data_IF_866618974560
#
_entry.id   IF_866618974560
#
_cell.length_a   1.000
_cell.length_b   1.000
_cell.length_c   1.000
_cell.angle_alpha   90.00
_cell.angle_beta   90.00
_cell.angle_gamma   90.00
#
_symmetry.space_group_name_H-M   'P 1'
#
loop_
_entity.id
_entity.type
_entity.pdbx_description
1 polymer ?
#
# COMPACT_ATOMS: atom_id res chain seq x y z
N UNK A 1 20.57 47.88 -24.03
CA UNK A 1 21.40 47.63 -22.70
C UNK A 1 19.45 46.83 -21.91
N UNK A 2 19.90 44.89 -21.78
CA UNK A 2 18.92 44.50 -21.01
C UNK A 2 18.00 44.54 -20.87
N UNK A 3 16.79 43.71 -21.13
CA UNK A 3 15.86 43.08 -20.49
C UNK A 3 16.46 41.93 -18.76
N UNK A 4 16.04 42.50 -17.85
CA UNK A 4 15.96 41.51 -17.09
C UNK A 4 14.96 40.55 -17.00
N UNK A 5 15.53 38.99 -16.84
CA UNK A 5 14.09 38.39 -16.55
C UNK A 5 13.93 38.00 -14.86
N UNK A 6 12.72 38.30 -14.82
CA UNK A 6 11.97 38.43 -13.19
C UNK A 6 11.78 36.59 -13.15
N UNK A 7 12.47 36.00 -11.75
CA UNK A 7 11.86 35.44 -10.89
C UNK A 7 10.96 34.23 -11.37
N UNK A 8 11.69 33.40 -11.74
CA UNK A 8 11.29 32.23 -10.44
C UNK A 8 10.10 31.18 -10.72
N UNK A 9 9.73 30.45 -11.56
CA UNK A 9 8.90 29.26 -11.27
C UNK A 9 8.89 28.86 -10.08
N UNK A 10 7.48 29.20 -9.78
CA UNK A 10 6.26 28.30 -8.71
C UNK A 10 6.52 26.93 -8.93
N UNK A 11 7.68 25.92 -8.83
CA UNK A 11 7.85 24.40 -7.79
C UNK A 11 6.66 24.77 -7.25
N UNK A 12 5.28 23.94 -7.60
CA UNK A 12 4.44 23.56 -7.12
C UNK A 12 4.80 22.14 -6.28
N UNK A 13 5.25 22.20 -5.03
CA UNK A 13 6.32 21.24 -4.42
C UNK A 13 4.79 19.90 -3.97
N UNK A 14 5.21 19.29 -5.71
CA UNK A 14 4.53 17.81 -5.86
C UNK A 14 5.16 16.81 -4.68
N UNK A 15 4.20 16.79 -3.39
CA UNK A 15 4.45 15.51 -2.72
C UNK A 15 5.36 14.16 -3.46
N UNK A 16 6.26 13.89 -3.84
CA UNK A 16 6.75 12.36 -4.38
C UNK A 16 5.85 12.00 -4.51
N UNK A 17 4.80 11.61 -6.11
CA UNK A 17 4.44 9.75 -6.28
C UNK A 17 5.38 9.13 -6.74
N UNK A 18 6.69 8.98 -6.35
CA UNK A 18 7.37 7.92 -6.95
C UNK A 18 6.85 6.85 -6.44
N UNK A 19 5.63 6.18 -7.34
CA UNK A 19 5.14 4.86 -6.74
C UNK A 19 5.13 4.23 -7.80
N UNK A 20 5.57 4.86 -9.02
CA UNK A 20 5.81 4.31 -10.40
C UNK A 20 6.73 2.96 -10.10
N UNK A 21 6.07 1.28 -10.57
CA UNK A 21 6.72 0.46 -11.32
C UNK A 21 7.52 -0.83 -10.48
N UNK A 22 7.33 -0.70 -9.52
CA UNK A 22 7.43 -1.70 -8.33
C UNK A 22 6.15 -2.86 -8.92
N UNK A 23 6.65 -3.59 -10.29
CA UNK A 23 5.80 -4.71 -11.03
C UNK A 23 5.95 -6.04 -9.73
N UNK A 24 5.44 -5.79 -8.64
CA UNK A 24 5.10 -7.03 -7.50
C UNK A 24 5.50 -8.45 -8.33
N UNK A 25 6.04 -9.55 -8.45
CA UNK A 25 5.76 -10.80 -8.49
C UNK A 25 4.48 -10.91 -8.14
N UNK A 26 3.68 -11.93 -9.48
CA UNK A 26 2.25 -12.31 -9.14
C UNK A 26 2.00 -12.69 -7.89
N UNK A 27 2.70 -13.28 -7.31
CA UNK A 27 2.45 -13.72 -5.56
C UNK A 27 3.94 -13.73 -4.67
N UNK A 28 3.58 -12.94 -4.02
CA UNK A 28 4.88 -12.77 -3.34
C UNK A 28 4.22 -13.16 -1.69
N UNK A 29 5.20 -13.60 -0.77
CA UNK A 29 5.17 -14.03 0.54
C UNK A 29 5.88 -12.45 1.10
N UNK A 30 5.33 -12.37 2.05
CA UNK A 30 5.82 -10.75 2.93
C UNK A 30 5.43 -11.31 4.40
N UNK A 31 6.10 -10.29 5.20
CA UNK A 31 5.87 -10.09 6.38
C UNK A 31 5.48 -8.70 6.77
N UNK A 32 4.73 -8.94 8.38
CA UNK A 32 4.02 -7.32 8.67
C UNK A 32 4.76 -7.22 9.25
N UNK A 33 5.62 -5.60 8.98
CA UNK A 33 6.50 -5.23 10.16
C UNK A 33 5.33 -4.21 11.27
N UNK A 34 4.71 -3.92 10.57
CA UNK A 34 3.75 -2.69 11.64
C UNK A 34 2.49 -2.96 11.01
N UNK A 35 1.10 -2.87 11.99
CA UNK A 35 -0.17 -2.60 11.75
C UNK A 35 -1.38 -1.51 12.27
N UNK A 36 -2.06 -0.99 11.37
CA UNK A 36 -2.30 0.40 12.13
C UNK A 36 -3.97 0.01 11.79
N UNK A 37 -5.31 0.18 12.37
CA UNK A 37 -6.14 0.00 12.40
C UNK A 37 -6.42 1.66 12.13
N UNK A 38 -7.35 1.90 10.61
CA UNK A 38 -7.62 3.17 10.22
C UNK A 38 -9.32 3.64 10.96
N UNK A 39 -10.04 2.47 10.54
CA UNK A 39 -11.19 2.33 10.41
C UNK A 39 -11.69 1.03 11.08
N UNK A 40 -12.49 0.79 11.93
CA UNK A 40 -13.14 -0.41 12.79
C UNK A 40 -13.41 -0.90 10.82
N UNK A 41 -12.58 -2.61 11.00
CA UNK A 41 -12.28 -3.49 10.26
C UNK A 41 -11.81 -2.92 8.92
N UNK A 42 -10.67 -1.83 8.73
CA UNK A 42 -10.10 -1.51 7.79
C UNK A 42 -8.64 -1.05 8.45
N UNK A 43 -7.92 -1.98 7.98
CA UNK A 43 -5.96 -2.06 8.29
C UNK A 43 -5.44 -1.19 7.48
N UNK A 44 -4.17 -0.49 7.84
CA UNK A 44 -2.74 -0.45 7.16
C UNK A 44 -1.75 -0.92 7.80
N UNK A 45 -1.04 -2.09 6.66
CA UNK A 45 -0.03 -2.95 6.92
C UNK A 45 1.15 -2.36 6.30
N UNK A 46 1.98 -2.51 7.34
CA UNK A 46 3.10 -2.24 6.55
C UNK A 46 4.01 -3.56 6.24
N UNK A 47 4.67 -3.72 4.89
CA UNK A 47 5.12 -4.98 4.97
C UNK A 47 6.57 -4.81 4.99
N UNK A 48 7.23 -6.00 4.97
CA UNK A 48 9.15 -5.79 5.19
C UNK A 48 9.77 -5.55 4.17
N UNK A 49 9.41 -5.51 3.01
CA UNK A 49 9.59 -4.76 1.90
C UNK A 49 10.01 -3.60 2.08
N UNK A 50 9.19 -2.33 2.85
CA UNK A 50 8.69 -0.92 3.12
C UNK A 50 7.92 -0.74 2.73
N UNK A 51 6.97 -1.31 1.66
CA UNK A 51 5.55 -1.33 1.15
C UNK A 51 4.63 -1.02 2.06
N UNK A 52 3.64 0.11 1.97
CA UNK A 52 2.59 0.67 2.78
C UNK A 52 1.33 0.22 2.08
N UNK A 53 1.10 -0.83 3.01
CA UNK A 53 -0.77 -1.26 1.79
C UNK A 53 -2.06 -1.25 2.93
N UNK A 54 -2.96 -0.75 2.24
CA UNK A 54 -4.31 0.07 2.97
C UNK A 54 -5.55 -1.03 2.43
N UNK A 55 -6.63 -1.81 3.38
CA UNK A 55 -7.59 -2.29 2.91
C UNK A 55 -8.82 -1.22 2.10
N UNK A 56 -9.31 -1.85 1.28
CA UNK A 56 -9.75 -0.79 0.07
C UNK A 56 -11.32 -1.33 0.25
N UNK A 57 -11.50 -2.22 1.56
CA UNK A 57 -13.11 -2.49 1.98
C UNK A 57 -12.74 -2.73 3.44
N UNK A 58 -14.00 -2.89 3.88
CA UNK A 58 -14.09 -3.47 5.44
C UNK A 58 -13.55 -5.53 5.17
N UNK A 59 -13.11 -5.50 6.17
CA UNK A 59 -12.72 -7.05 6.71
C UNK A 59 -13.93 -7.41 6.95
N UNK A 60 -14.60 -8.80 6.49
CA UNK A 60 -16.04 -9.40 7.05
C UNK A 60 -15.73 -10.11 8.83
N UNK A 61 -16.56 -10.16 9.14
CA UNK A 61 -16.35 -10.17 10.71
C UNK A 61 -15.66 -11.58 11.23
N UNK A 62 -15.84 -12.28 10.19
CA UNK A 62 -15.06 -13.48 10.63
C UNK A 62 -13.69 -13.47 10.58
N UNK A 63 -12.77 -12.30 9.73
CA UNK A 63 -11.26 -11.58 9.56
C UNK A 63 -10.68 -11.65 11.22
N UNK A 64 -9.92 -12.60 11.39
CA UNK A 64 -8.91 -12.23 12.19
C UNK A 64 -7.73 -11.34 11.66
N UNK A 65 -7.97 -10.03 12.01
CA UNK A 65 -6.57 -9.21 11.97
C UNK A 65 -5.14 -9.28 11.92
N UNK A 66 -4.46 -9.61 10.86
CA UNK A 66 -3.06 -10.11 10.68
C UNK A 66 -1.82 -9.41 12.08
N UNK A 67 -1.53 -10.34 12.77
CA UNK A 67 -0.27 -9.88 13.36
C UNK A 67 0.93 -9.13 12.99
N UNK A 68 1.45 -8.23 13.44
CA UNK A 68 2.74 -7.92 13.84
C UNK A 68 3.77 -8.81 13.61
N UNK A 69 4.83 -9.48 12.45
CA UNK A 69 5.25 -10.59 12.29
C UNK A 69 4.81 -11.71 11.20
N UNK A 70 3.65 -11.48 11.29
CA UNK A 70 2.75 -12.74 10.50
C UNK A 70 3.36 -12.99 9.12
N UNK A 71 3.17 -14.05 8.65
CA UNK A 71 3.55 -13.77 6.61
C UNK A 71 2.19 -13.77 6.33
N UNK A 72 1.67 -12.46 5.10
CA UNK A 72 0.91 -12.69 4.05
C UNK A 72 1.32 -12.88 2.47
N UNK A 73 0.89 -13.33 2.25
CA UNK A 73 0.68 -13.32 0.80
C UNK A 73 0.13 -12.77 0.20
N UNK A 74 0.49 -11.34 -0.97
CA UNK A 74 0.11 -10.74 -1.68
C UNK A 74 0.27 -11.15 -3.47
N UNK A 75 -0.94 -10.85 -4.34
CA UNK A 75 -1.71 -11.46 -5.15
C UNK A 75 -1.90 -10.66 -6.08
N UNK A 76 -1.20 -10.12 -7.29
CA UNK A 76 -1.73 -8.98 -8.17
C UNK A 76 -3.19 -9.74 -8.45
N UNK A 77 -4.06 -8.55 -8.59
CA UNK A 77 -5.37 -8.88 -9.00
C UNK A 77 -5.63 -8.01 -10.70
N UNK A 78 -6.75 -8.00 -11.15
CA UNK A 78 -6.59 -7.44 -12.23
C UNK A 78 -6.92 -6.29 -12.17
N UNK A 79 -6.09 -5.30 -13.42
CA UNK A 79 -6.46 -3.88 -13.66
C UNK A 79 -5.94 -3.20 -11.84
N UNK A 80 -4.53 -3.48 -11.27
CA UNK A 80 -4.06 -3.10 -10.12
C UNK A 80 -4.45 -3.10 -8.85
N UNK A 81 -5.37 -3.83 -8.66
CA UNK A 81 -5.85 -4.22 -7.75
C UNK A 81 -5.01 -5.54 -6.99
N UNK A 82 -4.98 -4.88 -5.45
CA UNK A 82 -4.52 -6.24 -5.18
C UNK A 82 -5.00 -7.40 -4.12
N UNK A 83 -4.79 -8.41 -3.62
CA UNK A 83 -5.59 -9.15 -3.27
C UNK A 83 -4.29 -9.76 -1.93
N UNK A 84 -4.47 -9.85 -0.84
CA UNK A 84 -4.10 -10.08 0.50
C UNK A 84 -4.57 -10.88 1.21
N UNK A 85 -3.96 -12.21 1.13
CA UNK A 85 -4.00 -13.29 2.06
C UNK A 85 -3.46 -13.88 3.29
N UNK A 86 -4.29 -14.22 4.24
CA UNK A 86 -3.36 -14.25 5.66
C UNK A 86 -3.87 -15.64 6.17
N UNK A 87 -3.29 -16.33 6.99
CA UNK A 87 -3.73 -17.55 7.54
C UNK A 87 -4.57 -18.19 6.79
N UNK A 88 -4.74 -18.42 5.68
CA UNK A 88 -6.15 -19.29 4.99
C UNK A 88 -7.45 -18.78 5.23
N UNK A 89 -7.58 -17.33 5.47
CA UNK A 89 -8.51 -16.43 5.66
C UNK A 89 -8.93 -15.67 3.90
N UNK A 90 -10.29 -15.52 3.91
CA UNK A 90 -10.62 -14.73 2.60
C UNK A 90 -9.14 -13.37 2.45
N UNK A 91 -9.43 -13.49 1.06
CA UNK A 91 -8.22 -12.87 0.84
C UNK A 91 -8.75 -11.33 0.86
N UNK A 92 -8.23 -10.43 1.14
CA UNK A 92 -8.69 -8.63 1.16
C UNK A 92 -8.84 -8.06 0.41
N UNK A 93 -9.06 -7.35 -0.53
CA UNK A 93 -8.81 -6.53 -1.48
C UNK A 93 -8.14 -5.13 -0.68
N UNK A 94 -6.97 -5.01 -1.07
CA UNK A 94 -5.78 -3.68 -0.76
C UNK A 94 -5.66 -3.08 -2.07
N UNK A 95 -4.72 -1.62 -1.42
CA UNK A 95 -4.19 -1.11 -1.88
C UNK A 95 -2.67 -0.61 -1.64
N UNK A 96 -1.91 -0.25 -3.00
CA UNK A 96 -0.45 0.15 -2.17
C UNK A 96 -0.88 1.64 -2.01
N UNK A 97 -0.01 2.37 -1.12
CA UNK A 97 -0.28 3.37 -0.64
C UNK A 97 0.92 4.38 -0.59
N UNK A 98 2.34 3.57 -0.34
CA UNK A 98 3.53 3.81 -0.24
C UNK A 98 4.75 2.76 -0.73
#
# INVERSE_FOLDING_TARGET
>A
MAPTPQRGFGADALPQTASAREALPQREQLRITAMRELRPRTFALTLADGGQWEFTDEAPLAYDPPRVGAAVELRRGALGSFMLEYAGQPSIRVKRVR
#
